data_IF_153041324993
#
_entry.id   IF_153041324993
#
_cell.length_a   1.000
_cell.length_b   1.000
_cell.length_c   1.000
_cell.angle_alpha   90.00
_cell.angle_beta   90.00
_cell.angle_gamma   90.00
#
_symmetry.space_group_name_H-M   'P 1'
#
loop_
_entity.id
_entity.type
_entity.pdbx_description
1 polymer ?
#
# COMPACT_ATOMS: atom_id res chain seq x y z
N UNK A 1 1.24 17.52 -2.09
CA UNK A 1 1.37 16.70 -2.83
C UNK A 1 0.66 15.86 -3.28
N UNK A 2 0.14 15.45 -4.08
CA UNK A 2 -1.17 14.57 -4.38
C UNK A 2 -0.24 13.21 -4.63
N UNK A 3 -0.72 12.49 -3.91
CA UNK A 3 -0.23 10.89 -4.00
C UNK A 3 -0.63 9.76 -4.92
N UNK A 4 -2.77 10.46 -5.27
CA UNK A 4 -3.26 9.92 -6.24
C UNK A 4 -2.56 9.67 -7.73
N UNK A 5 -1.65 10.32 -7.75
CA UNK A 5 -0.59 10.26 -9.36
C UNK A 5 0.26 9.51 -9.33
N UNK A 6 0.67 9.31 -7.46
CA UNK A 6 1.93 8.19 -7.78
C UNK A 6 1.60 6.43 -7.57
N UNK A 7 0.45 6.51 -6.94
CA UNK A 7 -0.28 5.15 -7.48
C UNK A 7 -0.83 4.63 -8.50
N UNK A 8 -1.90 5.69 -8.87
CA UNK A 8 -2.32 5.36 -10.25
C UNK A 8 -1.05 5.24 -11.56
N UNK A 9 0.24 6.14 -11.42
CA UNK A 9 1.50 5.64 -12.14
C UNK A 9 2.34 4.27 -12.01
N UNK A 10 2.14 3.81 -10.78
CA UNK A 10 2.34 2.57 -10.45
C UNK A 10 1.83 1.64 -11.07
N UNK A 11 0.22 1.83 -10.52
CA UNK A 11 -0.67 0.72 -11.22
C UNK A 11 -0.99 0.64 -12.97
N UNK A 12 -0.55 1.61 -13.69
CA UNK A 12 -0.60 1.93 -15.01
C UNK A 12 0.72 1.45 -15.61
N UNK A 13 2.15 1.14 -14.81
CA UNK A 13 3.21 1.46 -15.13
C UNK A 13 3.79 -0.69 -15.26
N UNK A 14 2.93 -0.89 -14.19
CA UNK A 14 3.23 -2.46 -13.90
C UNK A 14 1.63 -3.61 -14.08
N UNK A 15 0.71 -2.77 -13.69
CA UNK A 15 -0.70 -3.94 -14.16
C UNK A 15 -1.06 -4.07 -15.79
N UNK A 16 -0.87 -2.90 -16.22
CA UNK A 16 -1.85 -3.00 -17.88
C UNK A 16 -0.89 -2.12 -18.86
N UNK A 17 -0.32 -2.22 -19.81
CA UNK A 17 0.84 -1.82 -20.78
C UNK A 17 -0.50 -0.64 -21.33
N UNK A 18 0.00 0.34 -22.25
CA UNK A 18 -0.08 1.80 -22.26
C UNK A 18 -1.40 1.77 -23.45
N UNK A 19 -1.59 0.53 -23.89
CA UNK A 19 -2.66 0.51 -24.86
C UNK A 19 -4.08 0.12 -24.85
N UNK A 20 -4.50 -0.16 -23.32
CA UNK A 20 -5.64 -0.33 -22.84
C UNK A 20 -6.10 0.96 -22.53
N UNK A 21 -7.06 1.28 -22.81
CA UNK A 21 -8.22 1.96 -22.53
C UNK A 21 -8.63 2.19 -20.69
N UNK A 22 -8.12 3.26 -20.33
CA UNK A 22 -8.69 3.49 -18.65
C UNK A 22 -9.72 4.24 -18.80
N UNK A 23 -10.55 3.94 -17.85
CA UNK A 23 -11.62 4.70 -17.21
C UNK A 23 -11.60 4.76 -15.79
N UNK A 24 -11.55 5.62 -14.93
CA UNK A 24 -11.76 5.73 -13.93
C UNK A 24 -10.30 6.46 -13.14
N UNK A 25 -10.50 6.64 -11.76
CA UNK A 25 -9.52 7.64 -11.05
C UNK A 25 -9.24 6.24 -10.12
N UNK A 26 -9.96 5.39 -9.73
CA UNK A 26 -10.06 4.52 -8.69
C UNK A 26 -9.83 3.14 -9.00
N UNK A 27 -8.26 2.27 -8.77
CA UNK A 27 -7.77 1.28 -9.23
C UNK A 27 -8.55 -0.20 -8.54
N UNK A 28 -9.63 -0.03 -7.62
CA UNK A 28 -9.73 -1.39 -7.30
C UNK A 28 -11.09 -1.81 -8.34
N UNK A 29 -11.28 -1.62 -8.98
CA UNK A 29 -12.06 -2.32 -10.59
C UNK A 29 -11.51 -1.38 -11.77
N UNK A 30 -10.97 -2.67 -12.36
CA UNK A 30 -10.85 -2.65 -13.73
C UNK A 30 -11.34 -3.45 -14.49
N UNK A 31 -11.82 -2.75 -15.80
CA UNK A 31 -12.39 -3.31 -16.43
C UNK A 31 -11.41 -4.45 -17.62
N UNK A 32 -11.25 -5.47 -17.82
CA UNK A 32 -10.25 -6.20 -18.41
C UNK A 32 -11.21 -6.40 -19.49
N UNK A 33 -11.12 -5.25 -20.53
CA UNK A 33 -11.54 -5.37 -21.72
C UNK A 33 -11.19 -6.34 -22.69
N UNK A 34 -11.42 -7.56 -23.53
CA UNK A 34 -10.89 -8.10 -24.56
C UNK A 34 -10.50 -7.73 -25.46
N UNK A 35 -8.91 -7.59 -25.74
CA UNK A 35 -8.51 -7.40 -26.68
C UNK A 35 -8.43 -8.10 -27.50
N UNK A 36 -9.34 -7.60 -28.87
CA UNK A 36 -9.14 -8.29 -30.16
C UNK A 36 -7.81 -9.27 -30.66
N UNK A 37 -8.07 -10.13 -30.75
CA UNK A 37 -7.06 -11.49 -31.42
C UNK A 37 -5.94 -10.95 -31.93
N UNK A 38 -5.47 -10.13 -32.12
CA UNK A 38 -3.81 -10.34 -32.66
C UNK A 38 -2.56 -10.84 -32.30
N UNK A 39 -2.43 -10.88 -30.40
CA UNK A 39 -1.59 -11.26 -30.06
C UNK A 39 -1.69 -12.94 -29.23
N UNK A 40 -3.07 -12.72 -28.79
CA UNK A 40 -3.66 -14.23 -27.72
C UNK A 40 -3.23 -14.31 -26.45
N UNK A 41 -1.77 -13.12 -26.01
CA UNK A 41 -1.53 -12.72 -24.69
C UNK A 41 -2.22 -11.72 -24.52
N UNK A 42 -3.54 -11.61 -22.70
CA UNK A 42 -3.50 -10.50 -22.18
C UNK A 42 -2.16 -10.01 -22.03
N UNK A 43 -1.92 -8.72 -21.79
CA UNK A 43 -0.56 -7.79 -21.55
C UNK A 43 -0.67 -7.68 -19.56
N UNK A 44 -1.49 -8.22 -19.11
CA UNK A 44 -1.72 -8.21 -17.82
C UNK A 44 -0.69 -8.64 -16.45
N UNK A 45 0.46 -8.26 -15.63
CA UNK A 45 1.23 -9.07 -14.67
C UNK A 45 -0.27 -9.59 -13.89
N UNK A 46 -0.58 -10.72 -13.76
CA UNK A 46 -0.79 -11.66 -12.72
C UNK A 46 -0.23 -11.62 -11.60
N UNK A 47 1.17 -11.57 -11.31
CA UNK A 47 2.14 -11.53 -10.06
C UNK A 47 1.90 -10.28 -9.18
N UNK A 48 1.66 -8.93 -10.02
CA UNK A 48 1.18 -7.23 -9.54
C UNK A 48 0.08 -7.96 -8.49
N UNK A 49 -0.84 -8.58 -9.02
CA UNK A 49 -1.96 -8.79 -7.98
C UNK A 49 -1.89 -9.74 -6.57
N UNK A 50 -0.55 -10.89 -6.89
CA UNK A 50 -0.27 -11.19 -5.55
C UNK A 50 0.61 -10.36 -4.78
N UNK A 51 1.10 -9.54 -5.21
CA UNK A 51 1.92 -8.57 -4.50
C UNK A 51 1.12 -7.40 -3.65
N UNK A 52 0.34 -7.20 -3.86
CA UNK A 52 -0.56 -6.35 -3.87
C UNK A 52 -1.67 -7.05 -2.60
N UNK A 53 -1.53 -8.33 -2.70
CA UNK A 53 -2.22 -9.07 -1.47
C UNK A 53 -4.22 -9.24 -2.20
N UNK A 54 -4.34 -9.57 -3.22
CA UNK A 54 -5.36 -9.48 -3.89
C UNK A 54 -5.97 -10.81 -4.01
N UNK A 55 -6.89 -11.52 -3.18
CA UNK A 55 -6.96 -12.78 -3.23
C UNK A 55 -7.66 -13.50 -4.32
N UNK A 56 -8.93 -12.44 -4.57
CA UNK A 56 -10.42 -12.87 -5.43
C UNK A 56 -10.51 -11.54 -6.75
N UNK A 57 -10.31 -12.64 -7.69
CA UNK A 57 -10.73 -11.47 -8.79
C UNK A 57 -12.06 -11.62 -9.55
N UNK A 58 -12.80 -11.05 -10.18
CA UNK A 58 -14.06 -10.71 -10.37
C UNK A 58 -14.11 -10.46 -12.34
N UNK A 59 -14.59 -11.76 -12.76
CA UNK A 59 -14.27 -10.93 -13.71
C UNK A 59 -15.76 -11.79 -14.84
N UNK A 60 -16.20 -11.02 -15.73
CA UNK A 60 -17.32 -11.17 -16.50
C UNK A 60 -17.54 -12.52 -17.43
N UNK A 61 -18.80 -13.02 -17.37
CA UNK A 61 -18.76 -14.54 -17.43
C UNK A 61 -18.16 -15.30 -19.58
N UNK A 62 -18.62 -13.95 -20.29
CA UNK A 62 -18.47 -13.44 -21.57
C UNK A 62 -16.77 -13.30 -21.76
N UNK A 63 -16.21 -13.08 -21.05
CA UNK A 63 -14.51 -12.74 -21.15
C UNK A 63 -13.84 -14.44 -21.19
N UNK A 64 -13.89 -14.71 -22.21
CA UNK A 64 -13.25 -16.33 -22.75
C UNK A 64 -12.31 -16.25 -22.19
N UNK A 65 -11.11 -14.98 -22.89
CA UNK A 65 -9.35 -15.15 -22.91
C UNK A 65 -9.13 -14.59 -21.43
N UNK A 66 -9.72 -13.94 -20.42
CA UNK A 66 -9.31 -13.63 -19.10
C UNK A 66 -9.46 -14.97 -18.59
N UNK A 67 -10.45 -15.74 -18.86
CA UNK A 67 -10.77 -16.46 -17.91
C UNK A 67 -9.70 -17.69 -18.16
N UNK A 68 -9.60 -18.13 -19.12
CA UNK A 68 -8.19 -19.36 -19.81
C UNK A 68 -7.16 -18.72 -19.21
N UNK A 69 -6.81 -17.56 -19.33
CA UNK A 69 -5.46 -16.91 -18.49
C UNK A 69 -5.23 -17.25 -17.23
N UNK A 70 -6.07 -16.99 -16.47
CA UNK A 70 -6.61 -17.43 -15.05
C UNK A 70 -6.20 -17.98 -14.56
N UNK A 71 -7.29 -18.80 -15.03
CA UNK A 71 -7.11 -20.88 -14.88
C UNK A 71 -5.74 -21.40 -15.64
N UNK A 72 -5.13 -20.93 -16.50
CA UNK A 72 -3.63 -21.26 -17.11
C UNK A 72 -3.08 -21.29 -16.07
N UNK A 73 -2.91 -19.83 -14.91
CA UNK A 73 -1.99 -19.53 -13.89
C UNK A 73 -3.06 -20.04 -12.84
N UNK A 74 -3.22 -21.14 -12.56
CA UNK A 74 -3.72 -21.56 -11.29
C UNK A 74 -4.74 -21.43 -10.82
N UNK A 75 -5.59 -19.60 -11.13
CA UNK A 75 -6.71 -19.55 -10.76
C UNK A 75 -7.56 -20.37 -10.45
N UNK A 76 -8.34 -20.78 -9.55
CA UNK A 76 -9.68 -21.50 -9.34
C UNK A 76 -10.82 -20.73 -8.62
N UNK A 77 -11.73 -21.00 -10.18
CA UNK A 77 -13.21 -20.45 -9.72
C UNK A 77 -13.84 -20.88 -8.22
N UNK A 78 -14.78 -20.19 -7.60
CA UNK A 78 -15.13 -20.06 -6.42
C UNK A 78 -16.64 -19.35 -6.68
N UNK A 79 -17.07 -19.06 -7.52
CA UNK A 79 -18.02 -18.68 -7.59
C UNK A 79 -18.88 -18.53 -9.39
N UNK A 80 -20.10 -18.65 -9.42
CA UNK A 80 -20.79 -18.85 -11.22
C UNK A 80 -21.46 -17.87 -11.13
N UNK A 81 -22.19 -17.08 -12.21
CA UNK A 81 -23.69 -16.38 -12.19
C UNK A 81 -23.33 -16.23 -13.73
N UNK A 82 -24.06 -16.11 -14.29
CA UNK A 82 -24.75 -15.79 -15.91
C UNK A 82 -24.21 -14.47 -15.94
N UNK A 83 -23.72 -13.14 -15.48
CA UNK A 83 -22.84 -12.20 -15.67
C UNK A 83 -21.53 -12.22 -14.97
N UNK A 84 -21.36 -12.93 -13.86
CA UNK A 84 -19.68 -12.63 -13.02
C UNK A 84 -19.45 -14.02 -12.73
N UNK A 85 -18.13 -14.10 -12.98
CA UNK A 85 -17.79 -15.77 -12.32
C UNK A 85 -16.28 -14.75 -11.09
N UNK A 86 -16.31 -15.60 -10.00
CA UNK A 86 -15.02 -15.33 -9.16
C UNK A 86 -13.94 -16.17 -9.01
N UNK A 87 -12.76 -15.80 -9.17
CA UNK A 87 -12.03 -16.53 -9.37
C UNK A 87 -10.66 -16.45 -8.07
N UNK A 88 -10.41 -17.51 -7.08
CA UNK A 88 -9.12 -17.20 -6.17
C UNK A 88 -7.98 -17.42 -6.64
N UNK A 89 -6.98 -16.83 -6.19
CA UNK A 89 -5.74 -17.00 -6.24
C UNK A 89 -5.08 -17.67 -5.24
N UNK A 90 -4.60 -18.76 -5.35
CA UNK A 90 -3.70 -19.73 -4.09
C UNK A 90 -2.47 -18.73 -4.11
N UNK A 91 -1.73 -18.14 -4.96
CA UNK A 91 -0.38 -17.73 -4.45
C UNK A 91 -0.31 -16.45 -4.33
N UNK A 92 -1.47 -15.65 -3.50
CA UNK A 92 -1.20 -14.43 -2.61
C UNK A 92 -0.23 -14.21 -1.95
N UNK A 93 0.15 -13.33 -2.05
CA UNK A 93 1.67 -12.97 -1.09
C UNK A 93 0.26 -12.36 0.32
N UNK A 94 0.84 -12.68 1.80
CA UNK A 94 0.37 -11.72 2.76
C UNK A 94 0.20 -10.53 2.62
N UNK A 95 -0.69 -9.56 2.97
CA UNK A 95 -0.69 -7.73 2.76
C UNK A 95 0.49 -7.72 3.35
N UNK A 96 1.15 -7.80 4.74
CA UNK A 96 2.10 -7.49 5.56
C UNK A 96 2.95 -9.14 5.85
N UNK A 97 4.85 -8.59 5.35
CA UNK A 97 5.57 -9.44 5.46
C UNK A 97 6.76 -8.44 5.60
N UNK A 98 7.79 -9.64 5.94
CA UNK A 98 9.03 -9.03 6.77
C UNK A 98 10.27 -9.37 5.25
N UNK A 99 11.54 -8.19 5.09
CA UNK A 99 12.02 -8.40 4.08
C UNK A 99 13.74 -7.99 5.05
N UNK A 100 14.19 -9.09 4.73
CA UNK A 100 15.85 -8.97 5.56
C UNK A 100 16.92 -8.13 4.37
N UNK A 101 16.68 -7.52 3.16
CA UNK A 101 17.49 -6.75 2.09
C UNK A 101 16.82 -5.74 1.98
N UNK A 102 17.53 -4.39 1.69
CA UNK A 102 16.47 -3.70 0.78
C UNK A 102 18.00 -3.28 -0.36
N UNK A 103 17.11 -2.34 -1.32
CA UNK A 103 17.57 -1.97 -2.80
C UNK A 103 17.59 -0.57 -3.12
N UNK A 104 18.36 0.25 -3.40
CA UNK A 104 18.36 1.62 -3.59
C UNK A 104 17.47 2.00 -5.05
N UNK A 105 16.65 2.21 -4.99
CA UNK A 105 15.84 2.54 -6.39
C UNK A 105 14.28 2.99 -6.03
N UNK A 106 13.77 3.87 -7.00
CA UNK A 106 13.15 4.31 -7.03
C UNK A 106 11.48 3.62 -7.15
N UNK A 107 12.48 2.64 -8.28
CA UNK A 107 11.21 1.77 -9.20
C UNK A 107 11.38 0.18 -9.02
N UNK A 108 10.36 -0.59 -8.41
CA UNK A 108 10.28 -1.92 -8.51
C UNK A 108 10.83 -2.51 -9.40
N UNK A 109 11.66 -3.45 -9.36
CA UNK A 109 11.89 -4.33 -11.17
C UNK A 109 11.41 -5.70 -10.66
N UNK A 110 9.58 -5.53 -11.90
CA UNK A 110 8.95 -6.54 -11.57
C UNK A 110 9.23 -7.62 -12.69
N UNK A 111 9.71 -7.83 -13.27
CA UNK A 111 10.33 -8.67 -13.54
C UNK A 111 11.21 -9.86 -13.71
N UNK A 112 11.08 -9.63 -12.28
CA UNK A 112 11.71 -11.58 -11.55
C UNK A 112 10.44 -10.99 -10.39
N UNK A 113 9.00 -11.11 -10.12
CA UNK A 113 7.85 -10.94 -9.41
C UNK A 113 8.42 -11.64 -8.06
N UNK A 114 9.73 -12.35 -7.55
CA UNK A 114 9.87 -13.24 -6.40
C UNK A 114 10.56 -12.46 -5.88
N UNK A 115 11.23 -11.53 -6.73
CA UNK A 115 11.94 -10.09 -6.27
C UNK A 115 11.81 -9.31 -5.01
N UNK A 116 10.24 -9.07 -5.41
CA UNK A 116 9.69 -8.22 -4.30
C UNK A 116 9.29 -8.75 -3.46
N UNK A 117 9.49 -9.71 -3.06
CA UNK A 117 9.51 -10.07 -1.30
C UNK A 117 10.29 -10.55 -0.52
N UNK A 118 11.80 -10.67 -1.35
CA UNK A 118 13.17 -11.14 -0.87
C UNK A 118 13.63 -9.61 -0.35
N UNK A 119 13.35 -8.48 -1.57
CA UNK A 119 14.00 -7.10 -1.23
C UNK A 119 13.50 -5.86 -1.59
N UNK A 120 13.33 -4.93 -0.48
CA UNK A 120 12.71 -3.70 -0.59
C UNK A 120 13.04 -3.04 -1.50
N UNK A 121 12.23 -2.34 -2.15
CA UNK A 121 13.03 -1.65 -3.32
C UNK A 121 12.73 0.54 -2.54
N UNK A 122 13.30 0.67 -2.53
CA UNK A 122 13.44 2.50 -1.59
C UNK A 122 14.35 3.23 -2.19
N UNK A 123 13.78 4.24 -1.86
CA UNK A 123 14.94 5.66 -2.16
C UNK A 123 14.34 6.72 -1.24
N UNK A 124 14.01 6.38 -0.10
CA UNK A 124 13.66 6.76 1.25
C UNK A 124 15.00 7.20 2.12
N UNK A 125 15.56 8.26 1.95
CA UNK A 125 16.90 8.27 2.77
C UNK A 125 16.61 8.20 4.21
N UNK A 126 15.41 8.26 4.90
CA UNK A 126 15.25 8.63 6.06
C UNK A 126 14.85 6.95 6.49
N UNK A 127 14.43 6.08 5.70
CA UNK A 127 14.57 4.66 5.60
C UNK A 127 15.95 3.51 5.55
N UNK A 128 16.54 4.09 4.24
CA UNK A 128 17.63 3.90 4.15
C UNK A 128 19.11 3.85 5.31
N UNK A 129 18.83 5.00 5.93
CA UNK A 129 19.38 5.44 7.19
C UNK A 129 19.34 4.58 8.45
N UNK A 130 17.79 4.26 8.61
CA UNK A 130 17.62 3.20 9.57
C UNK A 130 17.87 2.17 9.31
N UNK A 131 17.69 1.27 7.93
CA UNK A 131 17.76 0.37 7.73
C UNK A 131 19.65 -0.41 8.02
N UNK A 132 20.37 0.97 7.54
CA UNK A 132 21.76 1.02 7.60
C UNK A 132 22.17 0.98 8.84
N UNK A 133 21.61 1.28 9.53
CA UNK A 133 21.95 1.71 11.19
C UNK A 133 21.50 0.34 12.14
N UNK A 134 20.27 -0.42 11.45
CA UNK A 134 19.56 -1.45 12.31
C UNK A 134 21.07 -2.83 11.45
N UNK A 135 21.46 -2.94 10.80
CA UNK A 135 22.35 -4.06 10.15
C UNK A 135 21.87 -4.58 8.98
N UNK A 136 20.38 -3.74 8.10
CA UNK A 136 19.89 -4.71 7.21
C UNK A 136 20.84 -4.99 6.10
N UNK A 137 20.70 -5.34 5.23
CA UNK A 137 21.88 -5.77 3.76
C UNK A 137 21.51 -5.13 2.98
N UNK A 138 22.17 -3.90 2.61
CA UNK A 138 21.93 -3.62 0.94
C UNK A 138 22.42 -4.55 0.21
N UNK A 139 21.29 -4.86 -0.83
CA UNK A 139 21.34 -5.87 -2.41
C UNK A 139 22.60 -5.28 -3.20
N UNK A 140 23.60 -5.09 -4.01
CA UNK A 140 24.53 -4.71 -5.01
C UNK A 140 24.03 -5.58 -6.08
N UNK A 141 23.41 -6.53 -6.31
CA UNK A 141 22.97 -7.56 -6.88
C UNK A 141 21.29 -7.93 -7.00
N UNK A 142 20.30 -7.55 -7.89
CA UNK A 142 18.76 -8.66 -7.67
C UNK A 142 19.08 -9.96 -8.02
N UNK A 143 19.29 -10.57 -6.68
CA UNK A 143 18.88 -12.44 -7.19
C UNK A 143 17.49 -12.81 -5.82
N UNK A 144 16.79 -13.80 -6.74
CA UNK A 144 15.77 -13.94 -6.52
C UNK A 144 16.62 -15.05 -4.47
N UNK A 145 15.99 -14.59 -3.70
CA UNK A 145 16.37 -15.18 -2.41
C UNK A 145 15.46 -15.87 -1.65
N UNK A 146 14.93 -17.08 -1.61
CA UNK A 146 13.67 -17.81 -1.12
C UNK A 146 13.01 -17.01 0.17
N UNK A 147 12.19 -16.80 0.79
CA UNK A 147 11.83 -16.02 1.96
C UNK A 147 11.79 -16.98 2.56
N UNK A 148 12.53 -17.04 3.79
CA UNK A 148 13.17 -17.62 4.70
C UNK A 148 11.76 -18.30 5.69
N UNK A 149 11.21 -19.15 6.47
CA UNK A 149 9.96 -19.67 6.69
C UNK A 149 9.63 -18.96 8.13
N UNK A 150 10.67 -18.00 9.02
CA UNK A 150 10.71 -18.73 10.46
C UNK A 150 9.93 -16.80 10.84
N UNK A 151 9.55 -16.16 9.95
CA UNK A 151 9.36 -14.48 10.01
C UNK A 151 7.84 -14.18 10.18
N UNK A 152 6.93 -14.01 11.06
CA UNK A 152 5.68 -14.19 10.93
C UNK A 152 5.07 -12.17 11.12
N UNK A 153 4.43 -12.01 9.94
CA UNK A 153 3.96 -10.42 9.94
C UNK A 153 2.61 -10.84 9.68
N UNK A 154 1.29 -10.59 10.88
CA UNK A 154 0.20 -10.59 10.91
C UNK A 154 -0.90 -9.13 11.05
N UNK A 155 -1.97 -8.82 10.40
CA UNK A 155 -3.08 -7.39 10.82
C UNK A 155 -3.47 -8.22 11.60
N UNK A 156 -3.45 -7.39 12.76
CA UNK A 156 -4.31 -7.70 13.78
C UNK A 156 -5.43 -7.00 13.86
N UNK A 157 -5.38 -5.74 13.13
CA UNK A 157 -6.70 -4.99 13.56
C UNK A 157 -6.33 -4.32 11.97
N UNK A 158 -7.58 -3.90 10.98
CA UNK A 158 -7.68 -3.15 10.32
C UNK A 158 -8.63 -2.09 10.17
N UNK A 159 -8.44 -0.85 10.09
CA UNK A 159 -9.66 0.36 10.32
C UNK A 159 -9.14 1.29 9.19
N UNK A 160 -9.72 2.16 8.78
CA UNK A 160 -9.64 3.23 7.88
C UNK A 160 -8.47 4.09 8.25
N UNK A 161 -8.36 4.32 9.76
CA UNK A 161 -7.14 5.61 9.95
C UNK A 161 -6.70 4.84 10.87
N UNK A 162 -6.40 3.40 11.18
CA UNK A 162 -5.71 2.83 11.99
C UNK A 162 -5.53 1.42 11.74
N UNK A 163 -4.03 1.37 11.00
CA UNK A 163 -3.60 -0.33 11.56
C UNK A 163 -2.81 -0.92 12.77
N UNK A 164 -3.05 -2.65 13.20
CA UNK A 164 -1.69 -2.90 13.91
C UNK A 164 -1.80 -4.22 12.94
N UNK A 165 0.03 -4.78 13.40
CA UNK A 165 0.61 -5.61 12.71
C UNK A 165 1.06 -5.79 14.14
N UNK A 166 1.18 -7.49 13.86
CA UNK A 166 2.30 -8.27 15.08
C UNK A 166 3.30 -8.48 13.97
N UNK A 167 4.52 -8.26 14.49
CA UNK A 167 5.74 -8.83 13.77
C UNK A 167 6.70 -9.15 14.71
N UNK A 168 6.98 -10.84 14.47
CA UNK A 168 7.81 -11.83 14.78
C UNK A 168 8.95 -12.11 14.08
N UNK A 169 10.74 -11.42 13.97
CA UNK A 169 11.15 -11.65 12.66
C UNK A 169 13.06 -12.01 14.01
N UNK A 170 13.63 -13.10 13.18
CA UNK A 170 14.69 -13.46 13.83
C UNK A 170 15.71 -12.22 13.90
N UNK A 171 15.75 -11.44 12.61
CA UNK A 171 16.98 -10.26 12.20
C UNK A 171 16.02 -9.28 11.81
N UNK A 172 16.94 -8.03 12.30
CA UNK A 172 16.89 -6.65 11.58
C UNK A 172 15.57 -6.56 10.11
N UNK A 173 14.61 -6.25 10.02
CA UNK A 173 13.90 -6.26 9.25
C UNK A 173 13.24 -5.51 8.68
N UNK A 174 13.00 -4.77 7.16
CA UNK A 174 11.74 -4.09 6.67
C UNK A 174 10.77 -4.70 6.78
N UNK A 175 9.88 -4.44 7.49
CA UNK A 175 8.30 -5.21 7.90
C UNK A 175 7.56 -4.05 6.74
N UNK A 176 7.02 -4.99 5.70
CA UNK A 176 6.33 -4.21 4.42
C UNK A 176 4.71 -4.57 4.76
N UNK A 177 3.84 -3.34 4.62
CA UNK A 177 2.51 -3.49 4.64
C UNK A 177 2.11 -2.95 3.09
N UNK A 178 1.64 -3.86 2.11
CA UNK A 178 1.28 -3.48 0.21
C UNK A 178 -0.26 -2.28 0.55
N UNK A 179 -0.08 -1.32 1.04
CA UNK A 179 -1.17 -0.46 1.44
C UNK A 179 -0.24 0.85 0.90
N UNK A 180 -0.88 1.88 0.34
CA UNK A 180 -0.49 3.13 -0.14
C UNK A 180 0.21 3.98 0.86
N UNK A 181 1.37 4.76 0.60
CA UNK A 181 2.06 5.17 1.42
C UNK A 181 1.51 6.50 1.53
N UNK A 182 1.82 7.07 2.67
CA UNK A 182 1.45 9.03 2.71
C UNK A 182 1.61 9.46 4.08
N UNK A 183 2.74 10.64 3.38
CA UNK A 183 3.35 11.19 4.28
C UNK A 183 2.51 12.05 5.70
N UNK A 184 1.28 11.31 5.54
CA UNK A 184 0.44 11.12 6.97
C UNK A 184 -0.05 10.48 8.04
N UNK A 185 0.87 9.30 7.76
CA UNK A 185 0.85 8.26 8.46
C UNK A 185 2.04 8.37 9.21
N UNK A 186 1.76 7.80 10.23
CA UNK A 186 2.40 7.51 11.98
C UNK A 186 2.76 6.56 12.20
N UNK A 187 3.90 5.68 12.55
CA UNK A 187 4.12 4.60 13.43
C UNK A 187 4.75 4.50 14.82
N UNK A 188 4.09 3.71 15.23
CA UNK A 188 5.10 3.32 16.31
C UNK A 188 5.62 1.78 16.85
N UNK A 189 6.59 1.58 17.15
CA UNK A 189 7.03 0.00 17.50
C UNK A 189 7.11 0.39 18.90
N UNK A 190 6.46 -1.00 19.65
CA UNK A 190 6.10 -0.64 21.36
C UNK A 190 6.03 0.28 21.58
N UNK A 191 5.27 0.98 20.74
CA UNK A 191 4.45 2.27 21.84
C UNK A 191 5.92 3.59 21.35
N UNK A 192 7.11 2.94 21.04
CA UNK A 192 7.90 4.55 20.71
C UNK A 192 7.89 4.65 18.96
N UNK A 193 7.67 5.98 18.79
CA UNK A 193 8.10 6.63 17.03
C UNK A 193 8.33 5.89 16.33
N UNK A 194 8.41 5.57 15.17
CA UNK A 194 9.06 4.85 14.14
C UNK A 194 8.86 5.98 12.60
N UNK A 195 9.63 5.62 11.88
CA UNK A 195 9.59 6.45 10.54
C UNK A 195 8.92 5.58 9.54
N UNK A 196 8.01 5.91 8.95
CA UNK A 196 6.86 4.82 8.05
C UNK A 196 7.77 5.26 6.68
N UNK A 197 8.48 4.88 5.93
CA UNK A 197 9.04 4.93 4.27
C UNK A 197 8.07 4.80 3.32
N UNK A 198 8.48 5.20 1.72
CA UNK A 198 7.78 4.31 0.67
C UNK A 198 8.59 3.07 0.39
N UNK A 199 8.46 1.86 0.17
CA UNK A 199 8.79 0.87 -0.40
C UNK A 199 8.14 0.41 -1.57
N UNK A 200 8.86 -0.51 -2.36
CA UNK A 200 8.31 -0.91 -3.89
C UNK A 200 7.24 0.52 -4.79
N UNK A 201 7.62 1.57 -4.76
CA UNK A 201 7.52 2.30 -5.45
C UNK A 201 5.85 3.54 -4.66
N UNK A 202 5.35 2.61 -4.05
CA UNK A 202 3.75 2.85 -3.37
C UNK A 202 3.60 2.46 -2.14
N UNK A 203 3.92 1.65 -1.68
CA UNK A 203 4.07 0.92 -0.44
C UNK A 203 4.36 1.46 0.83
N UNK A 204 4.09 0.96 2.05
CA UNK A 204 4.27 1.33 3.41
C UNK A 204 5.73 0.99 4.34
N UNK A 205 6.71 0.87 4.18
CA UNK A 205 7.81 0.08 4.96
C UNK A 205 8.41 0.69 6.28
N UNK A 206 8.45 -0.45 7.34
CA UNK A 206 9.10 0.61 8.58
C UNK A 206 10.27 -0.44 9.16
N UNK A 207 11.24 0.05 9.40
CA UNK A 207 12.62 -0.36 10.13
C UNK A 207 12.18 -1.57 10.86
N UNK A 208 12.41 -2.32 11.74
CA UNK A 208 11.97 -3.63 12.86
C UNK A 208 13.27 -3.82 13.37
N UNK A 209 13.88 -4.24 14.33
CA UNK A 209 14.89 -5.07 15.24
C UNK A 209 14.63 -6.26 15.31
N UNK A 210 15.78 -7.17 15.70
CA UNK A 210 14.92 -8.68 15.75
C UNK A 210 13.96 -8.84 16.94
N UNK A 211 13.34 -9.75 17.02
CA UNK A 211 12.03 -9.78 18.25
C UNK A 211 10.89 -9.89 17.63
N UNK A 212 9.90 -9.65 18.98
CA UNK A 212 8.64 -9.64 18.70
C UNK A 212 8.43 -7.83 18.99
N UNK A 213 7.14 -7.68 17.98
CA UNK A 213 7.07 -6.38 18.18
C UNK A 213 5.75 -5.83 17.72
N UNK A 214 5.04 -5.07 17.95
CA UNK A 214 3.69 -4.50 17.82
C UNK A 214 3.71 -3.15 17.43
N UNK A 215 3.25 -2.96 15.86
CA UNK A 215 3.73 -2.32 15.41
C UNK A 215 2.13 -1.49 15.22
N UNK A 216 1.62 -0.38 15.05
CA UNK A 216 0.46 0.75 15.02
C UNK A 216 0.83 1.66 14.56
N UNK A 217 -0.14 2.05 13.07
CA UNK A 217 -0.17 2.74 12.35
C UNK A 217 -1.13 3.47 12.19
N UNK A 218 -1.42 5.04 12.39
CA UNK A 218 -2.43 5.89 12.46
C UNK A 218 -2.09 7.14 11.24
N UNK A 219 -3.19 7.14 10.54
CA UNK A 219 -3.16 8.47 9.65
C UNK A 219 -3.83 9.47 10.35
N UNK A 220 -2.77 10.54 10.40
CA UNK A 220 -3.18 11.85 10.84
C UNK A 220 -3.38 13.11 9.96
N UNK A 221 -4.03 13.41 9.26
CA UNK A 221 -4.27 14.34 8.19
C UNK A 221 -3.99 15.99 8.66
N UNK A 222 -3.51 16.30 8.04
CA UNK A 222 -2.86 17.70 8.55
C UNK A 222 -4.09 18.46 8.84
N UNK A 223 -4.82 18.65 7.58
CA UNK A 223 -6.16 19.29 7.54
C UNK A 223 -7.14 19.21 8.98
N UNK A 224 -7.28 17.62 9.37
CA UNK A 224 -7.67 17.73 10.69
C UNK A 224 -7.37 18.66 11.73
N UNK A 225 -6.29 18.92 11.95
CA UNK A 225 -5.27 19.92 12.61
C UNK A 225 -5.70 20.98 12.36
N UNK A 226 -5.44 21.34 11.58
CA UNK A 226 -6.22 22.59 10.75
C UNK A 226 -7.56 23.52 10.99
N UNK A 227 -8.25 22.48 10.73
CA UNK A 227 -9.90 22.45 11.40
C UNK A 227 -10.58 22.39 12.73
N UNK A 228 -9.50 21.84 13.51
CA UNK A 228 -9.42 22.02 14.67
C UNK A 228 -8.78 23.34 15.76
N UNK A 229 -8.00 24.18 14.71
CA UNK A 229 -7.19 25.61 15.28
C UNK A 229 -8.26 26.38 14.76
N UNK A 230 -9.10 26.00 12.99
CA UNK A 230 -9.53 27.72 12.70
C UNK A 230 -11.25 26.98 13.25
N UNK A 231 -11.69 25.76 14.04
CA UNK A 231 -13.14 25.94 14.99
C UNK A 231 -12.58 26.33 15.92
N UNK A 232 -11.62 26.01 17.00
CA UNK A 232 -11.25 26.68 18.26
C UNK A 232 -11.15 28.25 18.08
N UNK A 233 -10.39 28.96 17.21
CA UNK A 233 -10.24 30.33 16.80
C UNK A 233 -11.38 31.05 16.67
N UNK A 234 -12.40 30.35 16.11
CA UNK A 234 -14.02 30.44 15.82
C UNK A 234 -14.71 31.00 16.92
N UNK A 235 -14.79 29.75 17.82
CA UNK A 235 -15.70 29.88 18.93
C UNK A 235 -14.74 30.98 20.06
N UNK A 236 -13.53 30.93 19.94
CA UNK A 236 -13.05 32.02 20.78
C UNK A 236 -13.50 33.25 20.22
N UNK A 237 -13.60 33.76 19.24
CA UNK A 237 -14.04 35.11 18.56
C UNK A 237 -15.68 34.97 18.98
N UNK A 238 -16.35 34.16 19.10
CA UNK A 238 -17.77 33.90 19.15
C UNK A 238 -17.96 34.61 20.55
N UNK A 239 -17.36 33.74 21.48
CA UNK A 239 -17.14 33.80 22.73
C UNK A 239 -17.08 35.44 23.28
N UNK A 240 -15.86 36.27 22.36
CA UNK A 240 -15.54 37.64 22.95
C UNK A 240 -16.52 38.24 22.50
N UNK A 241 -16.97 37.93 21.04
CA UNK A 241 -18.46 39.00 20.69
C UNK A 241 -19.37 38.83 21.49
N UNK A 242 -20.03 37.57 21.90
CA UNK A 242 -20.83 37.46 22.90
C UNK A 242 -20.84 38.32 24.56
N UNK A 243 -19.44 38.29 24.47
CA UNK A 243 -19.05 38.98 26.09
C UNK A 243 -19.09 40.27 25.85
N UNK A 244 -18.76 40.92 24.79
CA UNK A 244 -18.47 42.20 24.75
C UNK A 244 -20.09 42.92 23.65
N UNK A 245 -20.72 42.04 23.89
CA UNK A 245 -21.81 42.63 22.54
C UNK A 245 -22.12 43.98 23.16
N UNK A 246 -22.52 44.07 24.57
CA UNK A 246 -23.45 45.52 25.27
C UNK A 246 -22.41 46.69 24.83
N UNK A 247 -21.01 46.51 24.95
CA UNK A 247 -19.98 47.50 24.38
C UNK A 247 -20.02 47.30 23.30
N UNK A 248 -20.04 46.97 22.00
CA UNK A 248 -19.94 47.00 20.70
C UNK A 248 -20.76 47.59 19.95
N UNK A 249 -22.55 47.05 20.87
CA UNK A 249 -23.75 47.63 20.16
C UNK A 249 -23.27 49.75 20.51
N UNK A 250 -22.93 49.64 21.63
CA UNK A 250 -22.68 51.62 22.28
C UNK A 250 -21.11 52.21 21.24
N UNK A 251 -20.72 51.31 20.55
CA UNK A 251 -19.86 51.70 20.00
C UNK A 251 -20.01 51.82 18.35
N UNK A 252 -20.88 51.46 17.93
CA UNK A 252 -21.11 51.19 16.40
C UNK A 252 -22.81 52.15 15.90
N UNK A 253 -23.64 52.54 17.39
CA UNK A 253 -24.48 53.58 17.51
C UNK A 253 -24.15 55.03 17.85
#
# INVERSE_FOLDING_TARGET
MNILPTFETFFHRHFLPPEIPKWGRFCTFFNLNEIPEKNWKLPIKLEMFDLTGTKFLVCATYWFKTRKLLEANGYVSVFNSQKWQIYESKHVYPRAFAVKTFYQAREINVDVPQIARSVAFTNDQELISQARAAGIKEATKLAYVAPETHDFVTINSYHHDTVSLNASVDQPSIIILSDNWHPNWRATIDGQPAHIGIVDETFRGIVVPSGNHTIIMHYRPKSLTMGQIVSATALLFLCFVLRFWKKIDKLLG
#
